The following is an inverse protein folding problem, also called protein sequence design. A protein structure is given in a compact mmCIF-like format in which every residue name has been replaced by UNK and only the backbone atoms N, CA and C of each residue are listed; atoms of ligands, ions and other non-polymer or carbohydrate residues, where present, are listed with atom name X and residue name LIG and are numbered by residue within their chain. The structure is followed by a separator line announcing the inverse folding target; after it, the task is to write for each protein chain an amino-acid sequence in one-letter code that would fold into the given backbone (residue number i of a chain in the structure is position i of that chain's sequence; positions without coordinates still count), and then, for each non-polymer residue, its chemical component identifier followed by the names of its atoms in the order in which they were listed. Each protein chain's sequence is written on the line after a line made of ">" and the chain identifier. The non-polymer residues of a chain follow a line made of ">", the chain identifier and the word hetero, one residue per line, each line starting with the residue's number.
data_IF_614991404015
#
_entry.id   IF_614991404015
#
_cell.length_a   1.000
_cell.length_b   1.000
_cell.length_c   1.000
_cell.angle_alpha   90.00
_cell.angle_beta   90.00
_cell.angle_gamma   90.00
#
_symmetry.space_group_name_H-M   'P 1'
#
loop_
_entity.id
_entity.type
_entity.pdbx_description
1 polymer ?
#
# COMPACT_ATOMS: atom_id res chain seq x y z
N UNK A 1 -46.89 64.73 10.39
CA UNK A 1 -47.52 64.33 8.97
C UNK A 1 -47.36 64.20 7.59
N UNK A 2 -47.43 62.49 7.33
CA UNK A 2 -48.44 62.36 6.40
C UNK A 2 -47.98 63.57 5.41
N UNK A 3 -47.85 62.66 3.93
CA UNK A 3 -48.37 61.14 3.57
C UNK A 3 -47.27 61.64 1.94
N UNK A 4 -47.10 60.06 1.33
CA UNK A 4 -47.18 59.90 -0.55
C UNK A 4 -46.24 59.33 -0.82
N UNK A 5 -46.28 57.94 -0.89
CA UNK A 5 -46.23 56.71 -1.39
C UNK A 5 -46.34 57.48 -3.48
N UNK A 6 -45.69 57.14 -4.04
CA UNK A 6 -45.66 56.67 -5.90
C UNK A 6 -44.22 56.14 -6.46
N UNK A 7 -44.08 54.99 -5.84
CA UNK A 7 -44.23 53.46 -6.84
C UNK A 7 -44.29 53.97 -8.07
N UNK A 8 -43.03 53.50 -9.01
CA UNK A 8 -42.95 53.28 -10.20
C UNK A 8 -42.13 51.61 -10.09
N UNK A 9 -42.69 50.90 -10.18
CA UNK A 9 -42.28 49.45 -10.71
C UNK A 9 -42.63 49.33 -11.57
N UNK A 10 -41.20 49.12 -12.59
CA UNK A 10 -41.26 48.15 -13.91
C UNK A 10 -40.39 48.53 -14.55
N UNK A 11 -39.28 47.64 -14.75
CA UNK A 11 -38.08 47.12 -15.09
C UNK A 11 -37.11 45.87 -14.45
N UNK A 12 -37.33 44.79 -13.73
CA UNK A 12 -36.70 44.23 -13.31
C UNK A 12 -36.75 42.54 -13.74
N UNK A 13 -36.40 42.47 -15.09
CA UNK A 13 -37.04 41.02 -15.64
C UNK A 13 -36.43 41.50 -17.23
N UNK A 14 -35.35 41.58 -17.29
CA UNK A 14 -34.29 40.94 -18.61
C UNK A 14 -33.03 41.66 -18.67
N UNK A 15 -32.25 40.51 -17.66
CA UNK A 15 -30.60 40.52 -17.50
C UNK A 15 -30.69 39.10 -16.86
N UNK A 16 -30.96 38.09 -17.59
CA UNK A 16 -30.55 36.82 -16.69
C UNK A 16 -31.09 35.70 -18.52
N UNK A 17 -30.84 35.95 -19.56
CA UNK A 17 -30.51 35.27 -20.75
C UNK A 17 -29.54 35.82 -21.83
N UNK A 18 -27.82 35.31 -21.68
CA UNK A 18 -27.16 36.05 -22.62
C UNK A 18 -25.73 34.63 -22.39
N UNK A 19 -25.17 34.74 -21.48
CA UNK A 19 -24.12 33.56 -20.93
C UNK A 19 -24.20 32.09 -21.21
N UNK A 20 -24.79 31.40 -21.91
CA UNK A 20 -25.01 29.90 -21.70
C UNK A 20 -24.62 29.46 -23.55
N UNK A 21 -24.63 30.35 -24.49
CA UNK A 21 -24.18 30.35 -25.98
C UNK A 21 -22.53 30.71 -26.24
N UNK A 22 -21.26 31.05 -25.37
CA UNK A 22 -20.14 30.79 -25.41
C UNK A 22 -19.19 29.63 -25.12
N UNK A 23 -19.89 28.49 -24.61
CA UNK A 23 -19.13 27.49 -23.69
C UNK A 23 -19.28 26.60 -25.05
N UNK A 24 -19.62 26.18 -25.77
CA UNK A 24 -19.84 25.56 -26.96
C UNK A 24 -19.06 25.31 -28.49
N UNK A 25 -18.12 26.53 -28.77
CA UNK A 25 -17.62 26.58 -29.91
C UNK A 25 -15.64 26.69 -29.23
N UNK A 26 -15.48 26.21 -28.14
CA UNK A 26 -13.87 26.04 -27.66
C UNK A 26 -13.75 24.73 -27.66
N UNK A 27 -14.74 23.14 -28.07
CA UNK A 27 -14.55 22.13 -27.92
C UNK A 27 -14.14 22.23 -29.98
N UNK A 28 -13.55 22.60 -30.30
CA UNK A 28 -12.79 21.62 -31.73
C UNK A 28 -11.39 22.81 -32.28
N UNK A 29 -11.01 22.65 -31.08
CA UNK A 29 -9.31 22.90 -31.74
C UNK A 29 -8.27 22.11 -30.46
N UNK A 30 -8.45 21.16 -30.25
CA UNK A 30 -7.11 20.33 -29.97
C UNK A 30 -7.19 19.18 -30.98
N UNK A 31 -5.70 20.11 -31.07
CA UNK A 31 -4.49 19.22 -31.68
C UNK A 31 -4.70 17.64 -31.88
N UNK A 32 -4.12 17.50 -33.34
CA UNK A 32 -3.84 16.04 -33.35
C UNK A 32 -2.90 15.36 -32.83
N UNK A 33 -3.38 14.87 -31.81
CA UNK A 33 -2.92 14.12 -30.88
C UNK A 33 -2.66 12.62 -31.31
N UNK A 34 -1.60 12.75 -32.08
CA UNK A 34 -0.72 11.40 -32.61
C UNK A 34 -1.65 10.40 -31.58
N UNK A 35 -2.33 9.67 -31.61
CA UNK A 35 -2.53 8.28 -30.80
C UNK A 35 -1.40 7.14 -30.73
N UNK A 36 -0.47 7.36 -29.89
CA UNK A 36 0.74 6.44 -30.07
C UNK A 36 0.53 5.37 -29.12
N UNK A 37 -0.36 3.95 -30.25
CA UNK A 37 -0.50 3.08 -29.35
C UNK A 37 0.87 2.04 -29.85
N UNK A 38 1.65 1.92 -28.02
CA UNK A 38 2.60 1.81 -28.51
C UNK A 38 2.43 -0.04 -27.92
N UNK A 39 2.69 -0.15 -29.12
CA UNK A 39 2.16 -2.00 -29.24
C UNK A 39 3.81 -2.81 -28.57
N UNK A 40 3.72 -2.50 -27.56
CA UNK A 40 4.37 -3.80 -26.64
C UNK A 40 4.13 -4.17 -25.35
N UNK A 41 4.37 -5.46 -25.28
CA UNK A 41 4.10 -6.02 -23.44
C UNK A 41 4.75 -5.30 -22.62
N UNK A 42 3.75 -4.82 -21.71
CA UNK A 42 4.74 -4.25 -20.59
C UNK A 42 5.16 -4.91 -20.01
N UNK A 43 6.25 -4.44 -19.81
CA UNK A 43 7.73 -5.23 -18.97
C UNK A 43 7.71 -5.55 -17.77
N UNK A 44 8.17 -6.80 -17.46
CA UNK A 44 7.83 -7.50 -15.92
C UNK A 44 8.32 -6.90 -14.79
N UNK A 45 8.88 -5.76 -15.12
CA UNK A 45 9.55 -4.96 -13.91
C UNK A 45 8.37 -3.74 -13.50
N UNK A 46 7.51 -3.62 -14.80
CA UNK A 46 6.29 -2.87 -14.04
C UNK A 46 4.96 -3.03 -13.31
N UNK A 47 5.07 -4.51 -13.84
CA UNK A 47 4.00 -5.51 -12.87
C UNK A 47 4.96 -5.61 -11.43
N UNK A 48 6.11 -5.67 -11.39
CA UNK A 48 6.51 -6.09 -9.86
C UNK A 48 6.68 -4.50 -9.25
N UNK A 49 6.65 -2.98 -10.03
CA UNK A 49 6.69 -2.30 -9.27
C UNK A 49 5.04 -1.72 -8.91
N UNK A 50 4.41 -2.33 -9.53
CA UNK A 50 2.43 -2.52 -9.68
C UNK A 50 2.10 -2.82 -8.28
N UNK A 51 3.17 -4.43 -7.87
CA UNK A 51 2.89 -5.29 -6.88
C UNK A 51 3.51 -4.89 -6.06
N UNK A 52 4.68 -3.81 -5.85
CA UNK A 52 4.97 -3.57 -4.54
C UNK A 52 4.05 -2.14 -4.40
N UNK A 53 3.79 -1.37 -5.34
CA UNK A 53 2.69 0.05 -4.88
C UNK A 53 1.40 -0.72 -4.33
N UNK A 54 0.71 -1.30 -4.71
CA UNK A 54 -0.40 -2.18 -4.04
C UNK A 54 -0.02 -2.87 -2.55
N UNK A 55 0.91 -3.22 -2.53
CA UNK A 55 1.79 -4.03 -1.05
C UNK A 55 1.77 -2.71 -0.02
N UNK A 56 2.41 -1.50 -0.39
CA UNK A 56 2.45 -0.50 0.08
C UNK A 56 1.27 -0.12 0.47
N UNK A 57 -0.04 0.22 0.10
CA UNK A 57 -0.48 0.53 0.17
C UNK A 57 -1.82 -0.31 0.82
N UNK A 58 -1.74 -1.24 0.63
CA UNK A 58 -2.32 -2.05 2.02
C UNK A 58 -1.42 -1.93 3.55
N UNK A 59 -0.35 -1.78 3.47
CA UNK A 59 0.32 -1.85 5.10
C UNK A 59 -0.13 -0.12 5.26
N UNK A 60 0.05 0.66 5.05
CA UNK A 60 -0.22 2.02 5.22
C UNK A 60 -1.81 2.16 5.20
N UNK A 61 -2.68 1.66 4.52
CA UNK A 61 -3.95 1.67 5.18
C UNK A 61 -4.51 0.71 6.31
N UNK A 62 -3.88 -0.66 6.13
CA UNK A 62 -3.45 -1.49 7.68
C UNK A 62 -3.52 -0.21 9.23
N UNK A 63 -2.23 0.21 8.55
CA UNK A 63 -1.84 0.80 9.82
C UNK A 63 -2.69 2.00 10.33
N UNK A 64 -3.51 2.63 9.23
CA UNK A 64 -4.56 3.60 9.70
C UNK A 64 -5.39 3.09 10.42
N UNK A 65 -5.83 2.00 10.44
CA UNK A 65 -7.16 1.79 10.79
C UNK A 65 -6.90 0.80 12.05
N UNK A 66 -5.75 0.04 12.36
CA UNK A 66 -5.41 -0.49 13.49
C UNK A 66 -4.33 0.46 14.58
N UNK A 67 -5.42 -0.06 16.01
CA UNK A 67 -4.71 1.17 16.92
C UNK A 67 -3.31 0.61 17.40
N UNK A 68 -3.48 -0.78 17.50
CA UNK A 68 -2.03 -1.54 18.11
C UNK A 68 -0.63 -1.27 17.15
N UNK A 69 -0.03 -0.23 17.66
CA UNK A 69 1.27 -0.18 16.81
C UNK A 69 1.67 -1.85 16.71
N UNK A 70 2.01 -2.43 17.98
CA UNK A 70 2.51 -3.78 17.75
C UNK A 70 2.50 -4.27 16.88
N UNK A 71 0.83 -4.23 15.88
CA UNK A 71 0.45 -4.76 14.44
C UNK A 71 0.87 -4.44 13.72
N UNK A 72 1.30 -3.10 13.30
CA UNK A 72 1.80 -2.22 12.32
C UNK A 72 2.73 -2.70 11.42
N UNK A 73 2.78 -2.47 10.51
CA UNK A 73 3.77 -2.59 9.19
C UNK A 73 4.88 -1.06 9.50
N UNK A 74 6.05 -1.97 9.59
CA UNK A 74 7.15 -0.51 10.13
C UNK A 74 8.06 -0.48 8.06
N UNK A 75 8.18 0.38 7.96
CA UNK A 75 8.78 0.17 6.58
C UNK A 75 10.13 1.29 6.26
N UNK A 76 11.27 0.61 6.40
CA UNK A 76 12.62 1.35 6.48
C UNK A 76 12.95 1.63 4.85
N UNK A 77 13.90 2.67 4.91
CA UNK A 77 14.69 2.57 3.48
C UNK A 77 16.32 2.37 4.07
N UNK A 78 16.80 1.19 3.44
CA UNK A 78 18.24 0.49 4.07
C UNK A 78 18.58 0.28 2.77
N UNK A 79 20.15 0.34 3.31
CA UNK A 79 21.24 0.74 2.12
C UNK A 79 21.62 -0.51 1.94
N UNK A 80 21.82 -1.29 0.89
CA UNK A 80 22.74 -2.74 0.94
C UNK A 80 23.96 -2.41 0.94
N UNK A 81 24.53 -3.61 1.51
CA UNK A 81 25.90 -3.62 2.24
C UNK A 81 26.87 -3.41 1.20
N UNK A 82 27.79 -3.09 1.05
CA UNK A 82 28.58 -2.43 0.10
C UNK A 82 28.41 -1.95 -0.96
N UNK A 83 26.84 -1.25 -1.12
CA UNK A 83 26.24 -0.71 -2.18
C UNK A 83 26.01 0.62 -2.14
N UNK A 84 25.80 1.79 -3.40
CA UNK A 84 25.02 3.12 -2.90
C UNK A 84 23.54 2.88 -3.60
N UNK A 85 22.93 1.43 -3.55
CA UNK A 85 21.14 1.60 -3.81
C UNK A 85 20.83 1.49 -2.37
N UNK A 86 19.70 1.71 -2.54
CA UNK A 86 18.74 1.54 -1.12
C UNK A 86 17.79 1.15 -2.16
N UNK A 87 16.82 0.64 -0.70
CA UNK A 87 15.87 -0.55 -1.00
C UNK A 87 14.47 -0.29 0.37
N UNK A 88 13.23 -0.34 -0.07
CA UNK A 88 12.78 -0.22 1.00
C UNK A 88 11.88 -1.46 1.29
N UNK A 89 12.56 -1.52 2.81
CA UNK A 89 12.31 -3.15 3.47
C UNK A 89 10.73 -2.78 4.51
N UNK A 90 10.15 -3.55 4.26
CA UNK A 90 8.49 -3.26 5.27
C UNK A 90 8.69 -4.45 6.24
N UNK A 91 8.32 -4.33 7.19
CA UNK A 91 8.56 -5.90 8.50
C UNK A 91 7.30 -5.00 9.34
N UNK A 92 6.93 -6.35 10.24
CA UNK A 92 5.69 -6.35 11.22
C UNK A 92 6.43 -5.31 12.84
N UNK A 93 5.90 -4.74 13.04
CA UNK A 93 6.77 -3.97 14.73
C UNK A 93 6.84 -5.01 15.38
N UNK A 94 5.96 -5.92 15.34
CA UNK A 94 6.53 -6.73 16.59
C UNK A 94 7.59 -8.13 16.12
N UNK A 95 7.90 -8.27 14.90
CA UNK A 95 9.18 -8.85 14.26
C UNK A 95 10.36 -8.19 15.17
N UNK A 96 9.87 -6.37 15.06
CA UNK A 96 11.40 -5.18 15.05
C UNK A 96 11.60 -5.73 16.41
N UNK A 97 10.05 -5.68 17.60
CA UNK A 97 10.49 -5.70 18.97
C UNK A 97 10.81 -6.75 19.49
N UNK A 98 10.87 -8.02 18.46
CA UNK A 98 11.11 -9.78 19.47
C UNK A 98 12.75 -9.55 19.15
N UNK A 99 13.13 -9.10 18.09
CA UNK A 99 14.53 -9.28 17.67
C UNK A 99 15.65 -8.67 18.19
N UNK A 100 15.13 -7.12 18.47
CA UNK A 100 15.52 -6.27 19.31
C UNK A 100 15.49 -6.87 21.04
N UNK A 101 14.92 -7.71 21.54
CA UNK A 101 14.28 -8.31 23.06
C UNK A 101 15.47 -9.28 22.71
N UNK A 102 15.58 -10.29 22.03
CA UNK A 102 16.46 -11.48 22.19
C UNK A 102 17.97 -10.98 21.96
N UNK A 103 18.42 -9.80 21.02
CA UNK A 103 19.33 -9.72 20.60
C UNK A 103 20.24 -8.73 22.07
N UNK A 104 18.82 -7.92 22.97
CA UNK A 104 19.41 -7.57 24.27
C UNK A 104 19.39 -8.39 25.26
N UNK A 105 18.73 -9.63 25.23
CA UNK A 105 19.01 -10.68 26.28
C UNK A 105 20.26 -11.42 25.86
N UNK A 106 21.15 -11.49 24.58
CA UNK A 106 21.71 -12.07 24.58
C UNK A 106 23.39 -11.35 25.08
N UNK A 107 23.10 -9.92 24.44
CA UNK A 107 24.43 -8.99 25.66
C UNK A 107 24.27 -9.12 26.70
N UNK A 108 23.43 -8.49 27.21
CA UNK A 108 23.32 -8.95 28.71
C UNK A 108 23.92 -9.97 29.50
N UNK A 109 23.72 -11.16 28.49
CA UNK A 109 23.98 -12.48 29.40
C UNK A 109 25.28 -12.87 29.37
N UNK A 110 26.19 -11.96 28.45
CA UNK A 110 27.65 -12.46 27.83
C UNK A 110 28.49 -13.29 29.06
N UNK A 111 28.09 -14.76 29.59
CA UNK A 111 29.37 -15.60 30.36
C UNK A 111 28.94 -16.87 29.66
N UNK A 112 29.97 -17.02 28.52
CA UNK A 112 30.62 -18.94 28.85
C UNK A 112 29.98 -19.36 27.30
N UNK A 113 30.83 -19.80 26.53
CA UNK A 113 30.49 -20.58 25.11
C UNK A 113 29.22 -21.78 25.37
N UNK A 114 28.83 -22.78 26.52
CA UNK A 114 28.15 -23.82 26.92
C UNK A 114 26.65 -22.48 26.68
N UNK A 115 26.84 -21.43 27.39
CA UNK A 115 25.65 -20.73 28.11
C UNK A 115 24.90 -20.17 26.87
N UNK A 116 25.77 -19.74 25.59
CA UNK A 116 25.31 -19.31 24.36
C UNK A 116 24.55 -20.35 23.02
N UNK A 117 25.32 -21.76 23.73
CA UNK A 117 24.38 -22.83 22.80
C UNK A 117 23.05 -23.08 23.16
N UNK A 118 22.76 -23.35 24.49
CA UNK A 118 21.65 -23.75 25.02
C UNK A 118 20.78 -22.78 24.89
N UNK A 119 21.16 -21.69 24.70
CA UNK A 119 20.43 -20.16 24.83
C UNK A 119 19.87 -20.03 23.21
N UNK A 120 20.74 -20.41 22.25
CA UNK A 120 20.62 -19.79 20.79
C UNK A 120 19.17 -20.64 20.63
N UNK A 121 19.29 -22.12 20.87
CA UNK A 121 17.94 -23.05 20.63
C UNK A 121 16.82 -22.32 21.91
N UNK A 122 17.08 -22.20 22.46
CA UNK A 122 15.67 -21.42 24.32
C UNK A 122 15.40 -20.29 23.47
N UNK A 123 15.99 -19.20 23.38
CA UNK A 123 15.92 -17.70 22.60
C UNK A 123 15.18 -17.73 21.40
N UNK A 124 15.43 -18.58 20.47
CA UNK A 124 15.10 -19.26 19.02
C UNK A 124 13.67 -19.59 19.62
N UNK A 125 13.47 -20.29 20.66
CA UNK A 125 12.47 -21.52 20.53
C UNK A 125 11.08 -20.13 21.42
N UNK A 126 11.30 -19.55 22.39
CA UNK A 126 10.60 -18.49 22.72
C UNK A 126 10.01 -17.46 21.61
N UNK A 127 11.04 -16.82 21.30
CA UNK A 127 10.99 -15.87 19.94
C UNK A 127 9.35 -16.46 19.20
N UNK A 128 9.58 -18.00 18.93
CA UNK A 128 8.96 -18.40 17.72
C UNK A 128 7.64 -18.11 17.84
N UNK A 129 7.22 -18.80 19.16
CA UNK A 129 6.17 -19.16 19.42
C UNK A 129 5.02 -17.56 19.79
N UNK A 130 6.14 -16.84 20.30
CA UNK A 130 5.20 -15.32 20.38
C UNK A 130 4.78 -14.50 19.13
N UNK A 131 6.32 -15.20 17.96
CA UNK A 131 6.02 -14.40 16.86
C UNK A 131 5.03 -15.26 15.99
N UNK A 132 4.65 -16.50 16.25
CA UNK A 132 3.41 -16.96 15.58
C UNK A 132 2.17 -16.66 16.12
N UNK A 133 2.26 -16.14 17.63
CA UNK A 133 0.75 -15.79 18.03
C UNK A 133 0.16 -14.39 17.64
N UNK A 134 1.50 -13.50 17.07
CA UNK A 134 1.18 -12.24 17.46
C UNK A 134 0.99 -12.32 15.57
N UNK A 135 1.70 -13.23 14.61
CA UNK A 135 1.04 -13.25 13.31
C UNK A 135 -0.23 -13.95 12.87
N UNK A 136 -0.54 -14.48 13.65
CA UNK A 136 -1.83 -15.61 13.66
C UNK A 136 -3.06 -14.36 14.46
N UNK A 137 -2.82 -13.59 15.16
CA UNK A 137 -3.70 -12.27 15.61
C UNK A 137 -3.85 -11.08 14.85
N UNK A 138 -2.56 -10.68 13.92
CA UNK A 138 -2.16 -10.10 12.91
C UNK A 138 -3.03 -10.59 11.36
N UNK A 139 -3.14 -12.16 11.06
CA UNK A 139 -3.93 -12.31 10.27
C UNK A 139 -5.56 -12.03 10.33
N UNK A 140 -5.91 -12.18 12.04
CA UNK A 140 -7.33 -12.25 12.32
C UNK A 140 -7.82 -10.74 11.87
N UNK A 141 -7.03 -10.22 12.41
CA UNK A 141 -7.29 -8.65 12.57
C UNK A 141 -7.24 -7.99 10.52
N UNK A 142 -6.41 -8.22 9.63
CA UNK A 142 -6.41 -8.27 8.69
C UNK A 142 -8.38 -9.03 7.98
N UNK A 143 -8.24 -10.47 8.08
CA UNK A 143 -9.61 -10.77 7.79
C UNK A 143 -10.56 -9.75 8.59
N UNK A 144 -10.66 -9.82 9.53
CA UNK A 144 -11.80 -8.56 10.44
C UNK A 144 -12.12 -7.59 9.21
N UNK A 145 -10.94 -7.01 9.53
CA UNK A 145 -10.58 -5.36 9.02
C UNK A 145 -11.51 -5.69 6.87
N UNK A 146 -10.75 -6.54 6.46
CA UNK A 146 -11.44 -6.74 4.93
C UNK A 146 -13.02 -7.38 5.17
N UNK A 147 -13.14 -7.87 6.23
CA UNK A 147 -15.15 -8.13 6.00
C UNK A 147 -15.24 -6.46 6.71
N UNK A 148 -15.21 -5.92 7.34
CA UNK A 148 -16.21 -4.59 7.66
C UNK A 148 -15.69 -3.69 7.22
N UNK A 149 -14.55 -3.33 6.49
CA UNK A 149 -14.15 -2.02 6.21
C UNK A 149 -13.92 -1.95 4.73
N UNK A 150 -14.68 -1.59 3.66
CA UNK A 150 -14.73 -1.80 2.08
C UNK A 150 -13.12 -0.92 1.71
N UNK A 151 -12.97 -0.14 2.05
CA UNK A 151 -11.77 0.57 1.64
C UNK A 151 -10.47 -0.02 1.84
N UNK A 152 -10.75 -0.57 3.28
CA UNK A 152 -9.23 -1.90 3.10
C UNK A 152 -9.41 -2.90 2.08
N UNK A 153 -10.65 -3.41 2.05
CA UNK A 153 -11.04 -4.65 1.12
C UNK A 153 -10.65 -3.89 -0.48
N UNK A 154 -10.99 -3.22 -0.46
CA UNK A 154 -10.40 -1.96 -1.77
C UNK A 154 -8.82 -2.37 -2.44
N UNK A 155 -8.42 -2.08 -1.31
CA UNK A 155 -6.66 -2.10 -1.60
C UNK A 155 -6.25 -3.82 -1.16
N UNK A 156 -6.66 -4.19 -0.44
CA UNK A 156 -6.24 -5.62 -0.53
C UNK A 156 -6.66 -6.82 -1.52
N UNK A 157 -7.96 -6.26 -2.28
CA UNK A 157 -8.27 -6.82 -3.94
C UNK A 157 -7.61 -6.41 -4.90
N UNK A 158 -6.99 -4.91 -4.38
CA UNK A 158 -6.27 -4.42 -5.48
C UNK A 158 -4.68 -5.29 -5.74
N UNK A 159 -4.16 -5.34 -4.12
CA UNK A 159 -3.06 -6.50 -4.14
C UNK A 159 -3.29 -7.88 -4.51
N UNK A 160 -4.35 -8.30 -4.43
CA UNK A 160 -4.60 -9.72 -5.23
C UNK A 160 -4.34 -10.01 -6.57
N UNK A 161 -4.67 -8.64 -7.08
CA UNK A 161 -4.73 -8.63 -8.56
C UNK A 161 -3.50 -8.33 -9.31
N UNK A 162 -3.24 -7.19 -8.21
CA UNK A 162 -1.65 -7.52 -8.73
C UNK A 162 -0.43 -7.92 -8.88
N UNK A 163 -0.48 -8.98 -7.47
CA UNK A 163 0.40 -10.13 -7.33
C UNK A 163 0.00 -10.96 -8.54
N UNK A 164 -1.14 -11.57 -8.68
CA UNK A 164 -1.59 -12.65 -9.95
C UNK A 164 -1.01 -12.12 -11.28
N UNK A 165 -1.29 -10.68 -11.43
CA UNK A 165 -0.91 -9.78 -12.77
C UNK A 165 1.04 -10.36 -12.73
N UNK A 166 1.80 -10.07 -11.99
CA UNK A 166 3.38 -10.47 -12.15
C UNK A 166 3.37 -11.83 -11.48
N UNK A 167 2.75 -12.33 -11.22
CA UNK A 167 3.07 -13.96 -10.89
C UNK A 167 3.08 -14.74 -12.38
N UNK A 168 1.76 -14.24 -13.13
CA UNK A 168 1.30 -14.54 -14.64
C UNK A 168 2.71 -14.07 -15.48
N UNK A 169 2.75 -12.94 -15.79
CA UNK A 169 3.82 -12.15 -15.94
C UNK A 169 5.56 -12.45 -16.12
N UNK A 170 5.41 -13.31 -14.33
CA UNK A 170 6.98 -13.59 -14.59
C UNK A 170 6.68 -15.64 -14.86
N UNK A 171 6.30 -15.81 -14.68
CA UNK A 171 5.76 -17.36 -15.31
C UNK A 171 5.99 -16.93 -16.96
N UNK A 172 5.11 -15.98 -18.10
CA UNK A 172 5.46 -16.16 -19.00
C UNK A 172 6.69 -15.34 -19.54
N UNK A 173 7.44 -14.93 -18.48
CA UNK A 173 8.91 -14.32 -19.14
C UNK A 173 10.19 -15.49 -18.24
N UNK A 174 9.79 -16.38 -17.89
CA UNK A 174 11.02 -17.41 -17.60
C UNK A 174 10.50 -18.52 -17.35
N UNK A 175 9.29 -19.16 -17.99
CA UNK A 175 8.68 -20.67 -18.31
C UNK A 175 9.13 -21.29 -17.29
N UNK A 176 9.85 -22.74 -16.94
CA UNK A 176 9.83 -23.64 -16.21
C UNK A 176 11.23 -22.93 -15.37
N UNK A 177 12.06 -21.66 -15.49
CA UNK A 177 12.74 -21.45 -14.63
C UNK A 177 11.63 -20.09 -13.25
N UNK A 178 10.84 -20.32 -13.58
CA UNK A 178 9.81 -19.17 -12.57
C UNK A 178 9.23 -20.06 -11.67
N UNK A 179 9.32 -19.85 -10.39
CA UNK A 179 9.00 -20.76 -9.45
C UNK A 179 7.15 -20.15 -9.30
N UNK A 180 6.57 -19.57 -10.62
CA UNK A 180 5.22 -19.52 -10.13
C UNK A 180 4.37 -20.80 -11.12
N UNK A 181 5.08 -21.53 -11.80
CA UNK A 181 4.90 -22.52 -12.99
C UNK A 181 3.36 -22.92 -11.96
N UNK A 182 3.61 -23.55 -11.08
CA UNK A 182 3.35 -25.10 -10.62
C UNK A 182 1.93 -24.62 -9.75
N UNK A 183 1.10 -23.21 -9.96
CA UNK A 183 0.35 -22.56 -9.29
C UNK A 183 -1.16 -21.88 -10.16
N UNK A 184 -0.53 -22.17 -11.95
CA UNK A 184 -1.15 -21.38 -12.44
C UNK A 184 -2.34 -22.91 -13.57
#
# INVERSE_FOLDING_TARGET
>A
MNKYYTVVILFLGFLLVSEAKAIEQDIVKYEKVDLIEVMGQKPLARFRDEYNDARLAVFETFNNYVEDTDMHYICARERLINSRIHHTICQNAFDIRIKEELFRREINNSWGLLSRLNRAQTSSFLGTQEMELLKQKKSELIKNLAAENEAFKAVLTELTIAKSNYELAHAETYGSWSNFTEEL
#
